data_IF_589274472176
#
_entry.id   IF_589274472176
#
_cell.length_a   1.000
_cell.length_b   1.000
_cell.length_c   1.000
_cell.angle_alpha   90.00
_cell.angle_beta   90.00
_cell.angle_gamma   90.00
#
_symmetry.space_group_name_H-M   'P 1'
#
loop_
_entity.id
_entity.type
_entity.pdbx_description
1 polymer ?
#
# COMPACT_ATOMS: atom_id res chain seq x y z
N UNK A 1 -0.03 -23.20 -13.04
CA UNK A 1 0.09 -21.80 -13.33
C UNK A 1 0.39 -21.15 -12.33
N UNK A 2 1.37 -19.88 -12.82
CA UNK A 2 2.13 -19.08 -12.55
C UNK A 2 1.23 -17.97 -11.86
N UNK A 3 1.87 -17.68 -10.48
CA UNK A 3 1.08 -16.19 -9.66
C UNK A 3 2.48 -15.14 -9.86
N UNK A 4 2.09 -14.41 -9.96
CA UNK A 4 3.14 -12.82 -10.09
C UNK A 4 2.62 -12.11 -8.98
N UNK A 5 3.72 -11.86 -8.27
CA UNK A 5 3.57 -11.12 -6.94
C UNK A 5 4.74 -10.54 -6.91
N UNK A 6 4.06 -9.12 -6.79
CA UNK A 6 5.20 -7.91 -6.56
C UNK A 6 4.93 -6.79 -5.56
N UNK A 7 6.49 -6.80 -5.05
CA UNK A 7 6.34 -5.43 -3.43
C UNK A 7 7.00 -4.53 -4.28
N UNK A 8 6.86 -3.41 -3.64
CA UNK A 8 7.07 -2.15 -4.10
C UNK A 8 6.89 -1.09 -3.23
N UNK A 9 8.30 -0.33 -2.89
CA UNK A 9 8.21 0.64 -1.84
C UNK A 9 7.66 1.87 -2.58
N UNK A 10 6.75 2.72 -2.63
CA UNK A 10 6.38 3.62 -3.10
C UNK A 10 6.71 5.12 -2.55
N UNK A 11 7.16 5.03 -1.41
CA UNK A 11 7.82 6.65 -1.16
C UNK A 11 6.59 8.07 -1.90
N UNK A 12 5.45 7.60 -1.23
CA UNK A 12 4.00 8.19 -1.49
C UNK A 12 3.20 7.58 -2.61
N UNK A 13 2.35 7.02 -2.71
CA UNK A 13 1.82 6.66 -3.74
C UNK A 13 0.86 7.69 -4.75
N UNK A 14 0.78 8.68 -4.24
CA UNK A 14 -0.03 9.84 -5.60
C UNK A 14 1.46 10.91 -6.17
N UNK A 15 2.73 9.94 -5.46
CA UNK A 15 3.96 11.24 -6.40
C UNK A 15 4.17 9.72 -7.46
N UNK A 16 3.65 8.61 -7.49
CA UNK A 16 4.32 7.47 -8.29
C UNK A 16 3.29 6.81 -8.43
N UNK A 17 1.97 7.06 -8.68
CA UNK A 17 0.65 6.57 -9.25
C UNK A 17 1.41 5.65 -10.65
N UNK A 18 1.53 6.38 -11.55
CA UNK A 18 1.69 5.93 -12.71
C UNK A 18 2.81 4.87 -12.95
N UNK A 19 3.92 4.74 -11.62
CA UNK A 19 4.51 3.55 -11.91
C UNK A 19 3.18 2.33 -11.01
N UNK A 20 2.89 2.68 -10.32
CA UNK A 20 1.58 1.73 -10.21
C UNK A 20 0.86 1.04 -10.94
N UNK A 21 0.21 1.90 -11.67
CA UNK A 21 -0.83 1.57 -12.66
C UNK A 21 -0.06 0.98 -13.63
N UNK A 22 1.52 0.87 -14.48
CA UNK A 22 2.67 -0.03 -14.36
C UNK A 22 2.63 -0.81 -14.00
N UNK A 23 2.66 -1.67 -13.23
CA UNK A 23 2.82 -3.01 -12.39
C UNK A 23 0.89 -3.50 -12.60
N UNK A 24 -0.21 -3.32 -12.72
CA UNK A 24 -1.93 -3.20 -12.71
C UNK A 24 -1.28 -3.66 -14.07
N UNK A 25 -1.33 -2.85 -15.23
CA UNK A 25 -0.80 -3.32 -16.47
C UNK A 25 0.02 -4.11 -16.96
N UNK A 26 0.87 -4.66 -16.22
CA UNK A 26 1.60 -5.88 -16.42
C UNK A 26 0.85 -7.07 -16.21
N UNK A 27 -0.43 -6.82 -15.36
CA UNK A 27 -1.23 -8.22 -15.41
C UNK A 27 -0.60 -8.81 -14.21
N UNK A 28 0.17 -7.72 -12.74
CA UNK A 28 0.35 -8.80 -11.67
C UNK A 28 -0.52 -8.71 -10.93
N UNK A 29 -0.49 -10.23 -10.19
CA UNK A 29 -1.51 -10.80 -9.60
C UNK A 29 -1.95 -9.92 -8.39
N UNK A 30 -1.04 -9.98 -7.41
CA UNK A 30 -0.72 -9.15 -6.40
C UNK A 30 0.06 -8.34 -6.10
N UNK A 31 -0.52 -7.54 -5.40
CA UNK A 31 0.68 -5.99 -5.39
C UNK A 31 1.02 -5.83 -4.24
N UNK A 32 1.95 -5.48 -3.51
CA UNK A 32 1.87 -5.29 -1.95
C UNK A 32 2.97 -3.70 -1.72
N UNK A 33 2.35 -2.77 -1.37
CA UNK A 33 2.95 -1.28 -1.41
C UNK A 33 3.10 -1.00 -0.55
N UNK A 34 4.47 -0.55 -0.15
CA UNK A 34 4.96 -0.13 0.92
C UNK A 34 5.04 1.17 1.13
N UNK A 35 5.06 2.33 2.02
CA UNK A 35 4.56 3.62 2.02
C UNK A 35 4.15 4.48 1.05
N UNK A 36 2.93 3.91 1.03
CA UNK A 36 1.79 4.53 0.69
C UNK A 36 1.50 6.34 0.84
N UNK A 37 1.78 6.22 2.06
CA UNK A 37 1.72 7.84 3.00
C UNK A 37 -0.06 8.32 2.34
N UNK A 38 -0.44 7.25 2.36
CA UNK A 38 -1.92 8.04 2.19
C UNK A 38 -2.50 7.10 3.93
N UNK A 39 -3.05 8.54 4.29
CA UNK A 39 -3.71 8.30 5.69
C UNK A 39 -5.17 7.87 5.67
N UNK A 40 -5.19 7.52 6.41
CA UNK A 40 -6.86 6.42 6.76
C UNK A 40 -8.04 6.96 5.98
N UNK A 41 -7.96 8.07 6.20
CA UNK A 41 -9.11 8.79 5.25
C UNK A 41 -9.17 9.08 3.83
N UNK A 42 -8.11 8.56 3.42
CA UNK A 42 -7.71 8.65 2.10
C UNK A 42 -7.24 6.96 1.56
N UNK A 43 -7.73 6.05 1.99
CA UNK A 43 -7.73 4.83 1.71
C UNK A 43 -8.46 4.36 0.63
N UNK A 44 -9.93 5.08 0.78
CA UNK A 44 -10.66 4.83 -0.75
C UNK A 44 -9.97 5.40 -1.99
N UNK A 45 -8.93 5.90 -1.95
CA UNK A 45 -8.21 6.28 -2.87
C UNK A 45 -7.63 5.25 -3.77
N UNK A 46 -6.95 3.89 -2.94
CA UNK A 46 -6.90 2.26 -3.54
C UNK A 46 -7.72 2.01 -4.56
N UNK A 47 -8.86 2.18 -4.40
CA UNK A 47 -10.23 1.96 -5.62
C UNK A 47 -9.92 2.43 -7.20
N UNK A 48 -9.27 3.52 -7.01
CA UNK A 48 -9.29 4.28 -8.48
C UNK A 48 -7.60 4.31 -8.69
N UNK A 49 -7.01 3.56 -8.64
CA UNK A 49 -5.81 2.62 -9.45
C UNK A 49 -6.30 2.01 -10.90
N UNK A 50 -7.16 0.87 -10.35
CA UNK A 50 -7.52 0.49 -11.48
C UNK A 50 -8.30 -0.78 -10.98
N UNK A 51 -9.23 -0.30 -11.44
CA UNK A 51 -10.54 -0.58 -11.40
C UNK A 51 -10.75 -2.49 -11.85
N UNK A 52 -9.59 -2.70 -11.87
CA UNK A 52 -10.19 -4.36 -12.26
C UNK A 52 -9.20 -4.99 -10.85
N UNK A 53 -8.93 -4.39 -9.81
CA UNK A 53 -8.04 -4.98 -8.61
C UNK A 53 -9.29 -4.64 -7.61
N UNK A 54 -8.95 -5.52 -6.65
CA UNK A 54 -9.41 -5.05 -5.53
C UNK A 54 -8.38 -4.89 -4.38
N UNK A 55 -8.62 -3.89 -3.43
CA UNK A 55 -7.69 -3.50 -3.02
C UNK A 55 -7.97 -3.41 -1.14
N UNK A 56 -6.88 -2.89 0.18
CA UNK A 56 -7.09 -3.09 1.15
C UNK A 56 -5.99 -2.48 1.82
N UNK A 57 -5.78 -1.69 2.74
CA UNK A 57 -4.18 -0.45 3.25
C UNK A 57 -4.88 -0.63 4.60
N UNK A 58 -4.08 0.09 5.12
CA UNK A 58 -3.44 0.75 6.52
C UNK A 58 -3.05 2.10 6.16
N UNK A 59 -3.69 2.67 7.14
CA UNK A 59 -3.08 4.29 6.52
C UNK A 59 -1.77 4.47 6.99
N UNK A 60 -1.36 5.81 6.67
CA UNK A 60 0.05 6.16 7.37
C UNK A 60 -0.58 7.25 8.49
N UNK A 61 0.25 7.43 9.32
CA UNK A 61 0.03 7.81 10.89
C UNK A 61 1.41 8.74 10.79
N UNK A 62 0.94 10.16 11.76
CA UNK A 62 2.11 11.17 11.81
C UNK A 62 2.72 10.61 13.66
N UNK A 63 3.77 10.21 12.99
CA UNK A 63 4.52 10.47 14.48
C UNK A 63 4.18 10.89 15.37
N UNK A 64 4.90 10.60 17.07
CA UNK A 64 4.37 11.73 18.12
C UNK A 64 5.84 13.05 17.78
N UNK A 65 7.09 12.52 17.27
CA UNK A 65 7.99 13.41 16.78
C UNK A 65 7.68 14.55 15.72
N UNK A 66 7.14 14.05 14.57
CA UNK A 66 6.33 14.78 13.52
C UNK A 66 5.34 16.07 14.21
N UNK A 67 4.11 15.25 14.74
CA UNK A 67 3.77 16.40 15.30
C UNK A 67 4.42 16.94 15.97
N UNK A 68 5.10 16.86 17.06
CA UNK A 68 5.77 17.64 18.51
C UNK A 68 6.43 19.09 17.50
N UNK A 69 7.16 18.19 16.62
CA UNK A 69 7.71 19.26 15.57
C UNK A 69 6.76 20.21 14.62
N UNK A 70 5.76 19.73 14.52
CA UNK A 70 4.48 20.34 13.62
C UNK A 70 4.91 20.18 12.22
N UNK A 71 5.63 19.28 12.19
CA UNK A 71 6.37 18.58 10.73
C UNK A 71 4.94 18.60 9.42
N UNK A 72 4.10 17.88 10.14
CA UNK A 72 3.28 17.99 8.88
C UNK A 72 3.07 16.55 8.08
N UNK A 73 4.05 15.75 8.46
CA UNK A 73 3.87 14.17 7.01
C UNK A 73 3.73 13.36 7.82
N UNK A 74 3.17 12.86 7.28
CA UNK A 74 2.83 10.96 7.96
C UNK A 74 3.72 10.69 7.07
N UNK A 75 4.13 9.04 8.14
CA UNK A 75 5.06 8.33 7.67
C UNK A 75 4.43 6.74 7.10
N UNK A 76 4.65 5.87 6.42
CA UNK A 76 4.19 4.14 6.59
C UNK A 76 3.46 4.36 5.48
N UNK A 77 2.26 3.50 6.18
CA UNK A 77 1.17 2.79 4.86
C UNK A 77 1.27 1.95 4.34
N UNK A 78 0.61 1.15 4.54
CA UNK A 78 0.49 -0.09 3.40
C UNK A 78 -0.84 -0.45 2.69
N UNK A 79 -0.75 -1.50 1.46
CA UNK A 79 -1.72 -1.46 0.96
C UNK A 79 -1.78 -3.04 -0.18
N UNK A 80 -2.57 -3.53 -0.56
CA UNK A 80 -2.12 -4.78 -1.18
C UNK A 80 -3.88 -4.43 -2.19
N UNK A 81 -3.28 -4.89 -3.43
CA UNK A 81 -3.93 -4.73 -4.36
C UNK A 81 -3.96 -6.42 -4.94
N UNK A 82 -5.44 -6.76 -6.12
CA UNK A 82 -4.98 -7.94 -5.96
C UNK A 82 -6.30 -8.11 -7.50
N UNK A 83 -6.08 -8.70 -8.14
CA UNK A 83 -6.75 -9.15 -9.58
C UNK A 83 -8.50 -9.59 -9.15
N UNK A 84 -9.01 -8.86 -9.34
CA UNK A 84 -10.65 -9.42 -9.66
C UNK A 84 -11.08 -10.54 -9.81
N UNK A 85 -10.19 -11.00 -10.89
CA UNK A 85 -10.81 -11.82 -11.72
C UNK A 85 -9.77 -13.33 -11.93
N UNK A 86 -8.77 -13.25 -10.69
CA UNK A 86 -7.97 -14.22 -10.48
C UNK A 86 -8.07 -15.53 -10.45
N UNK A 87 -7.30 -16.49 -10.59
CA UNK A 87 -7.56 -18.07 -10.82
C UNK A 87 -7.80 -18.40 -8.80
N UNK A 88 -7.14 -17.29 -8.15
CA UNK A 88 -7.46 -17.37 -6.72
C UNK A 88 -8.52 -16.92 -5.98
N UNK A 89 -8.79 -17.00 -4.91
CA UNK A 89 -9.66 -16.42 -4.05
C UNK A 89 -9.14 -15.91 -2.98
N UNK A 90 -9.40 -14.72 -3.07
CA UNK A 90 -8.90 -14.08 -1.19
C UNK A 90 -9.58 -13.97 -0.50
N UNK A 91 -10.27 -14.82 0.46
CA UNK A 91 -10.66 -14.76 1.89
C UNK A 91 -10.33 -13.90 2.91
N UNK A 92 -9.28 -13.29 3.12
CA UNK A 92 -8.63 -13.35 4.18
C UNK A 92 -7.73 -12.07 4.07
N UNK A 93 -7.62 -10.86 4.25
CA UNK A 93 -5.97 -9.79 4.11
C UNK A 93 -5.75 -9.57 5.72
N UNK A 94 -4.65 -10.12 6.49
CA UNK A 94 -4.22 -9.70 7.53
C UNK A 94 -3.07 -8.82 7.46
N UNK A 95 -2.68 -7.92 7.83
CA UNK A 95 -1.33 -7.07 7.26
C UNK A 95 -0.59 -6.57 8.87
N UNK A 96 0.47 -6.99 9.37
CA UNK A 96 1.16 -6.60 9.99
C UNK A 96 2.19 -5.88 9.95
N UNK A 97 1.26 -4.89 10.90
CA UNK A 97 2.88 -3.44 10.95
C UNK A 97 3.68 -3.69 11.91
N UNK A 98 4.73 -4.01 11.67
CA UNK A 98 6.18 -3.89 12.91
C UNK A 98 6.50 -2.58 12.65
N UNK A 99 6.90 -2.27 14.00
CA UNK A 99 7.94 -0.77 13.90
C UNK A 99 9.11 -1.25 13.21
N UNK A 100 10.26 -0.42 12.21
CA UNK A 100 11.16 -0.64 11.67
C UNK A 100 12.50 -0.54 12.72
N UNK A 101 12.61 0.75 13.67
CA UNK A 101 13.32 1.45 14.14
C UNK A 101 13.15 1.22 15.60
N UNK A 102 14.05 1.59 16.34
CA UNK A 102 13.89 1.90 17.51
C UNK A 102 13.87 0.80 18.83
N UNK A 103 13.17 -0.59 17.91
CA UNK A 103 13.42 -1.61 18.64
C UNK A 103 14.68 -2.42 18.77
N UNK A 104 15.26 -2.16 18.11
CA UNK A 104 16.68 -2.69 18.53
C UNK A 104 17.05 -2.24 19.45
N UNK A 105 17.59 -2.92 20.48
CA UNK A 105 18.18 -3.21 21.48
C UNK A 105 19.69 -2.82 21.32
#
# INVERSE_FOLDING_TARGET
>A
MDLKICTYNCCSLRKNINLIRGLTEDSIDIVFLQETLLLEEKLGDLAFIDENYDSVGVGAIYSEKALAANAGRAEGGLACLWKKNANFKVNKIIIYCYPTYGEHP
#
